data_IF_076962053310
#
_entry.id   IF_076962053310
#
_cell.length_a   1.000
_cell.length_b   1.000
_cell.length_c   1.000
_cell.angle_alpha   90.00
_cell.angle_beta   90.00
_cell.angle_gamma   90.00
#
_symmetry.space_group_name_H-M   'P 1'
#
loop_
_entity.id
_entity.type
_entity.pdbx_description
1 polymer ?
#
# COMPACT_ATOMS: atom_id res chain seq x y z
N UNK A 1 -0.15 2.77 -9.45
CA UNK A 1 0.69 2.28 -8.65
C UNK A 1 1.43 3.43 -8.21
N UNK A 2 1.72 2.88 -6.76
CA UNK A 2 2.11 4.49 -6.30
C UNK A 2 4.33 3.55 -5.72
N UNK A 3 4.81 3.82 -6.68
CA UNK A 3 6.44 3.89 -6.16
C UNK A 3 7.56 4.60 -5.84
N UNK A 4 7.01 6.05 -4.92
CA UNK A 4 8.11 6.84 -4.30
C UNK A 4 8.37 5.97 -3.13
N UNK A 5 9.51 6.79 -2.91
CA UNK A 5 10.15 6.29 -1.42
C UNK A 5 8.69 6.93 -0.73
N UNK A 6 8.96 6.65 0.70
CA UNK A 6 7.68 7.09 1.65
C UNK A 6 9.00 7.35 2.87
N UNK A 7 9.05 8.30 3.63
CA UNK A 7 9.78 8.10 4.74
C UNK A 7 11.44 7.95 4.74
N UNK A 8 11.59 7.32 3.89
CA UNK A 8 13.24 7.17 3.26
C UNK A 8 12.97 6.24 3.16
N UNK A 9 11.93 5.08 2.84
CA UNK A 9 12.14 3.80 2.65
C UNK A 9 11.65 3.69 1.06
N UNK A 10 11.91 2.76 0.60
CA UNK A 10 12.05 2.25 -1.43
C UNK A 10 10.43 1.26 -1.11
N UNK A 11 9.83 1.12 -2.06
CA UNK A 11 8.64 0.30 -1.85
C UNK A 11 9.36 -1.17 -2.92
N UNK A 12 9.25 -2.30 -2.11
CA UNK A 12 9.15 -3.31 -3.10
C UNK A 12 8.01 -3.88 -3.98
N UNK A 13 7.74 -3.42 -4.95
CA UNK A 13 6.57 -3.94 -5.94
C UNK A 13 6.70 -4.85 -6.82
N UNK A 14 5.29 -5.62 -6.52
CA UNK A 14 5.30 -6.90 -7.43
C UNK A 14 3.67 -6.57 -8.33
N UNK A 15 3.43 -7.47 -9.31
CA UNK A 15 2.47 -7.44 -10.52
C UNK A 15 2.12 -9.04 -10.28
N UNK A 16 0.63 -8.81 -10.52
CA UNK A 16 -0.15 -10.06 -10.31
C UNK A 16 -1.76 -10.14 -11.73
N UNK A 17 -0.88 -11.05 -12.16
CA UNK A 17 -1.87 -11.21 -13.60
C UNK A 17 -1.64 -9.94 -14.23
N UNK A 18 -0.18 -9.20 -14.24
CA UNK A 18 0.38 -8.48 -15.09
C UNK A 18 -0.73 -6.69 -14.87
N UNK A 19 -1.87 -6.68 -14.22
CA UNK A 19 -2.38 -5.81 -14.32
C UNK A 19 -3.06 -5.16 -12.87
N UNK A 20 -2.64 -5.90 -11.81
CA UNK A 20 -3.40 -5.58 -10.76
C UNK A 20 -1.11 -5.29 -9.51
N UNK A 21 -1.39 -4.03 -9.20
CA UNK A 21 -0.12 -3.65 -8.77
C UNK A 21 -0.23 -3.97 -7.20
N UNK A 22 0.84 -4.19 -6.66
CA UNK A 22 0.94 -3.99 -4.93
C UNK A 22 2.23 -3.28 -5.20
N UNK A 23 2.21 -2.12 -4.16
CA UNK A 23 3.56 -1.75 -3.64
C UNK A 23 4.07 -2.47 -1.86
N UNK A 24 4.75 -2.76 -1.52
CA UNK A 24 4.84 -2.96 -0.04
C UNK A 24 6.17 -2.63 0.69
N UNK A 25 6.25 -1.57 1.56
CA UNK A 25 7.37 -0.45 2.56
C UNK A 25 6.92 -1.33 3.83
N UNK A 26 8.16 -1.86 3.96
CA UNK A 26 8.48 -2.63 5.05
C UNK A 26 9.52 -1.75 6.45
N UNK A 27 9.40 -1.20 7.06
CA UNK A 27 10.09 -0.33 8.10
C UNK A 27 10.54 -0.72 9.14
N UNK A 28 11.68 -0.23 9.88
CA UNK A 28 12.21 -0.93 10.75
C UNK A 28 11.16 -1.14 12.16
N UNK A 29 10.17 -0.16 12.29
CA UNK A 29 9.49 -0.21 13.19
C UNK A 29 7.89 0.54 12.67
N UNK A 30 6.69 0.55 13.72
CA UNK A 30 5.53 0.57 13.66
C UNK A 30 5.85 2.18 13.44
N UNK A 31 6.30 2.92 14.51
CA UNK A 31 6.23 4.28 14.33
C UNK A 31 7.15 5.41 12.68
N UNK A 32 7.87 4.13 12.28
CA UNK A 32 8.24 4.69 11.09
C UNK A 32 7.34 4.25 10.21
N UNK A 33 6.40 3.32 9.73
CA UNK A 33 5.38 3.18 9.54
C UNK A 33 4.38 4.23 8.90
N UNK A 34 3.50 4.49 10.33
CA UNK A 34 3.32 5.67 10.77
C UNK A 34 4.04 7.31 10.01
N UNK A 35 5.09 7.42 10.10
CA UNK A 35 5.34 8.86 9.35
C UNK A 35 5.59 8.27 7.99
N UNK A 36 5.49 6.86 7.15
CA UNK A 36 5.69 6.60 5.93
C UNK A 36 4.39 7.22 5.31
N UNK A 37 3.13 6.81 5.96
CA UNK A 37 1.83 6.94 5.86
C UNK A 37 0.94 8.39 5.72
N UNK A 38 1.57 9.33 6.94
CA UNK A 38 1.87 10.62 6.77
C UNK A 38 2.78 11.29 5.72
N UNK A 39 3.88 10.74 5.12
CA UNK A 39 4.42 10.96 3.95
C UNK A 39 3.74 10.77 2.29
N UNK A 40 3.19 9.96 2.52
CA UNK A 40 2.15 9.37 2.04
C UNK A 40 1.18 10.42 1.57
N UNK A 41 0.21 10.15 2.33
CA UNK A 41 -0.58 11.51 2.61
C UNK A 41 -0.61 13.36 2.00
N UNK A 42 0.76 13.40 2.66
CA UNK A 42 1.43 15.20 2.17
C UNK A 42 1.94 14.72 0.29
N UNK A 43 2.25 13.56 0.61
CA UNK A 43 2.87 13.57 -1.43
C UNK A 43 1.27 13.31 -2.55
N UNK A 44 0.42 12.94 -1.65
CA UNK A 44 -1.05 12.63 -2.39
C UNK A 44 -1.84 13.33 -2.03
N UNK A 45 -1.84 14.89 -1.42
CA UNK A 45 -3.08 15.68 -1.09
C UNK A 45 -3.23 16.48 -2.09
N UNK A 46 -2.16 16.97 -3.07
CA UNK A 46 -2.70 17.97 -4.27
C UNK A 46 -3.12 16.71 -5.42
N UNK A 47 -3.03 15.40 -5.39
CA UNK A 47 -3.28 14.87 -6.88
C UNK A 47 -4.56 14.13 -6.27
N UNK A 48 -5.54 14.44 -7.56
CA UNK A 48 -6.54 13.22 -7.31
C UNK A 48 -6.49 11.85 -6.83
N UNK A 49 -5.12 11.31 -6.24
CA UNK A 49 -5.20 9.55 -6.04
C UNK A 49 -6.27 8.57 -6.48
N UNK A 50 -6.34 7.82 -7.21
CA UNK A 50 -7.03 6.84 -7.08
C UNK A 50 -7.53 6.47 -5.99
N UNK A 51 -8.49 5.90 -5.06
CA UNK A 51 -8.53 5.54 -3.80
C UNK A 51 -7.91 4.10 -3.39
N UNK A 52 -6.64 4.06 -3.53
CA UNK A 52 -5.75 2.95 -2.88
C UNK A 52 -6.42 2.17 -1.51
N UNK A 53 -7.07 1.27 -1.56
CA UNK A 53 -7.03 0.68 0.19
C UNK A 53 -5.57 0.69 0.37
N UNK A 54 -5.51 1.60 1.74
CA UNK A 54 -4.45 1.08 2.38
C UNK A 54 -4.36 0.75 3.43
N UNK A 55 -3.62 -0.25 3.75
CA UNK A 55 -3.38 -1.02 4.92
C UNK A 55 -1.89 -0.96 5.57
N UNK A 56 -2.18 -0.64 7.20
CA UNK A 56 -1.17 -0.78 7.97
C UNK A 56 -1.02 -1.61 8.98
N UNK A 57 -0.12 -2.29 9.06
CA UNK A 57 0.28 -4.11 9.81
C UNK A 57 1.24 -3.79 10.17
N UNK A 58 1.26 -3.47 11.37
CA UNK A 58 2.45 -3.06 12.17
C UNK A 58 3.81 -1.78 12.11
N UNK A 59 4.95 -2.84 11.06
CA UNK A 59 5.53 -2.27 10.76
C UNK A 59 5.73 -1.94 8.79
N UNK A 60 4.36 -2.37 8.23
CA UNK A 60 4.24 -2.46 6.90
C UNK A 60 3.13 -1.43 6.13
N UNK A 61 3.62 -1.03 5.18
CA UNK A 61 2.83 -0.52 4.67
C UNK A 61 2.32 -1.02 3.09
N UNK A 62 0.88 -1.42 2.98
CA UNK A 62 1.10 -2.16 1.90
C UNK A 62 0.32 -1.29 1.15
N UNK A 63 0.10 -0.78 -0.33
CA UNK A 63 -0.76 -0.29 -1.22
C UNK A 63 -1.25 -1.31 -2.36
N UNK A 64 -2.41 -1.34 -3.18
CA UNK A 64 -2.64 -1.63 -4.40
C UNK A 64 -3.51 -0.87 -5.18
N UNK A 65 -3.40 -1.23 -6.66
CA UNK A 65 -4.48 -0.73 -7.53
C UNK A 65 -4.60 -1.72 -8.40
N UNK A 66 -5.88 -1.99 -8.45
CA UNK A 66 -6.37 -3.47 -9.49
C UNK A 66 -7.29 -2.05 -10.73
N UNK A 67 -7.74 -2.50 -11.64
CA UNK A 67 -8.36 -1.95 -12.57
C UNK A 67 -9.80 -2.78 -12.17
N UNK A 68 -10.84 -2.11 -12.92
CA UNK A 68 -11.97 -2.91 -12.45
C UNK A 68 -12.22 -4.19 -12.93
N UNK A 69 -11.97 -4.05 -13.97
CA UNK A 69 -12.05 -5.93 -14.87
C UNK A 69 -10.98 -6.36 -14.82
N UNK A 70 -10.30 -6.61 -13.65
CA UNK A 70 -9.15 -7.54 -13.35
C UNK A 70 -9.05 -7.45 -11.86
N UNK A 71 -9.72 -7.26 -10.93
CA UNK A 71 -8.86 -7.11 -9.08
C UNK A 71 -9.49 -8.45 -9.46
N UNK A 72 -8.37 -9.23 -8.58
CA UNK A 72 -8.15 -10.47 -7.64
C UNK A 72 -8.60 -10.68 -6.61
N UNK A 73 -9.98 -11.01 -6.38
CA UNK A 73 -10.73 -10.95 -4.74
C UNK A 73 -10.17 -11.53 -3.52
N UNK A 74 -8.61 -12.55 -3.98
CA UNK A 74 -7.68 -13.34 -2.93
C UNK A 74 -7.26 -12.14 -2.58
N UNK A 75 -6.39 -10.90 -3.47
CA UNK A 75 -5.82 -9.99 -2.62
C UNK A 75 -6.39 -8.99 -1.91
N UNK A 76 -7.76 -9.11 -2.38
CA UNK A 76 -8.63 -8.34 -1.15
C UNK A 76 -8.88 -8.67 0.14
N UNK A 77 -9.22 -9.93 -0.14
CA UNK A 77 -9.22 -10.69 1.27
C UNK A 77 -8.02 -11.23 2.41
N UNK A 78 -6.83 -11.21 1.71
CA UNK A 78 -5.50 -11.30 2.14
C UNK A 78 -5.33 -10.11 2.95
N UNK A 79 -5.74 -8.67 2.35
CA UNK A 79 -5.53 -7.78 2.75
C UNK A 79 -6.93 -6.82 4.00
N UNK A 80 -7.70 -7.60 4.02
CA UNK A 80 -8.63 -7.60 5.21
C UNK A 80 -8.29 -8.31 6.17
N UNK A 81 -7.87 -9.63 5.54
CA UNK A 81 -7.48 -10.65 6.33
C UNK A 81 -6.64 -9.85 7.64
N UNK A 82 -5.72 -9.18 7.08
CA UNK A 82 -4.47 -8.65 7.71
C UNK A 82 -4.63 -7.18 8.43
N UNK A 83 -5.84 -7.12 8.54
CA UNK A 83 -7.07 -6.17 9.46
C UNK A 83 -7.53 -6.31 10.43
N UNK A 84 -7.95 -7.50 10.29
CA UNK A 84 -8.53 -8.26 11.18
C UNK A 84 -7.51 -8.61 12.68
N UNK A 85 -6.24 -9.23 12.11
CA UNK A 85 -5.24 -9.19 13.37
C UNK A 85 -5.00 -7.91 14.20
N UNK A 86 -6.24 -7.73 15.40
CA UNK A 86 -6.06 -6.72 16.84
C UNK A 86 -5.81 -7.52 17.83
#
# INVERSE_FOLDING_TARGET
MFLRMLNQVAPEAYSIHENQLISIYVYSSGQQAEKGLKDFEEKTAAATVVPHSKYRIANVLLFYVAGPALKDERVEKVAEGLLVTK
#
